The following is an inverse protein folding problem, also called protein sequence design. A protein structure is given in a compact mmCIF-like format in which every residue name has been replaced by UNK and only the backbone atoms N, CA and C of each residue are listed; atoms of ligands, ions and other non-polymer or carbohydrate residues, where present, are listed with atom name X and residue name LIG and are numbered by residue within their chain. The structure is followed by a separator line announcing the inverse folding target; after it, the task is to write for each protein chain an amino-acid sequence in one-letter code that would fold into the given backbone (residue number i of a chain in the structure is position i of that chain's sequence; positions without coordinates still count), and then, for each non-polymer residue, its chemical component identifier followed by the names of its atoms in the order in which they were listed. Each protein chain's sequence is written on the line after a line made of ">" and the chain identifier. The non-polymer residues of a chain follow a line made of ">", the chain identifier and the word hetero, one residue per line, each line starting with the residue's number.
data_IF_306606728661
#
_entry.id   IF_306606728661
#
_cell.length_a   1.000
_cell.length_b   1.000
_cell.length_c   1.000
_cell.angle_alpha   90.00
_cell.angle_beta   90.00
_cell.angle_gamma   90.00
#
_symmetry.space_group_name_H-M   'P 1'
#
loop_
_entity.id
_entity.type
_entity.pdbx_description
1 polymer ?
#
# COMPACT_ATOMS: atom_id res chain seq x y z
N UNK A 1 36.29 5.13 38.06
CA UNK A 1 35.92 5.76 35.87
C UNK A 1 34.46 6.34 36.23
N UNK A 2 34.12 7.45 35.70
CA UNK A 2 32.47 8.12 35.32
C UNK A 2 32.39 7.04 34.69
N UNK A 3 30.84 6.41 34.79
CA UNK A 3 30.09 5.43 33.90
C UNK A 3 30.30 6.02 32.32
N UNK A 4 30.12 4.75 31.43
CA UNK A 4 30.03 5.53 29.99
C UNK A 4 28.75 5.97 30.17
N UNK A 5 28.88 7.90 29.61
CA UNK A 5 27.85 8.22 29.21
C UNK A 5 26.68 7.46 28.01
N UNK A 6 25.50 7.31 28.42
CA UNK A 6 24.87 6.52 27.68
C UNK A 6 24.45 7.24 26.73
N UNK A 7 25.12 7.06 25.57
CA UNK A 7 24.70 7.81 24.38
C UNK A 7 23.43 7.52 23.53
N UNK A 8 22.62 6.81 24.41
CA UNK A 8 21.01 6.28 23.92
C UNK A 8 20.55 6.91 24.98
N UNK A 9 18.82 7.09 25.10
CA UNK A 9 18.15 7.44 25.95
C UNK A 9 16.73 7.29 25.76
N UNK A 10 15.77 6.38 26.31
CA UNK A 10 14.65 6.37 26.23
C UNK A 10 13.94 7.09 26.84
N UNK A 11 13.00 8.38 26.74
CA UNK A 11 12.25 9.38 27.84
C UNK A 11 10.59 8.92 27.29
N UNK A 12 10.34 8.19 28.36
CA UNK A 12 9.07 7.58 28.33
C UNK A 12 7.84 8.98 29.26
N UNK A 13 6.94 8.95 28.65
CA UNK A 13 6.16 10.19 29.01
C UNK A 13 5.25 10.01 30.34
N UNK A 14 5.43 10.45 31.72
CA UNK A 14 4.65 10.25 32.56
C UNK A 14 5.25 8.49 33.33
N UNK A 15 6.21 8.43 32.64
CA UNK A 15 6.60 6.95 33.25
C UNK A 15 7.64 6.68 34.72
N UNK A 16 6.88 6.36 35.68
CA UNK A 16 8.12 6.23 37.21
C UNK A 16 8.44 5.91 36.85
N UNK A 17 9.15 4.47 36.08
CA UNK A 17 10.00 3.69 36.06
C UNK A 17 11.27 4.24 35.34
N UNK A 18 12.15 4.02 35.48
CA UNK A 18 14.22 5.03 35.21
C UNK A 18 14.15 3.44 34.15
N UNK A 19 14.47 3.31 32.93
CA UNK A 19 15.07 2.52 31.93
C UNK A 19 16.28 2.88 31.61
N UNK A 20 17.13 2.32 30.85
CA UNK A 20 18.51 1.79 30.42
C UNK A 20 18.47 1.24 29.34
N UNK A 21 18.96 2.34 28.10
CA UNK A 21 18.72 1.25 26.45
C UNK A 21 20.16 0.77 26.48
N UNK A 22 19.96 -0.94 25.90
CA UNK A 22 20.77 -1.70 26.18
C UNK A 22 20.93 -1.66 24.29
N UNK A 23 20.18 -1.66 23.51
CA UNK A 23 20.33 -1.58 22.18
C UNK A 23 18.91 -1.69 21.75
N UNK A 24 19.19 -1.51 20.30
CA UNK A 24 17.67 -1.09 19.83
C UNK A 24 17.80 -1.48 17.78
N UNK A 25 16.92 -1.89 17.44
CA UNK A 25 16.58 -2.34 15.98
C UNK A 25 15.62 -1.39 15.42
N UNK A 26 15.86 -0.89 14.75
CA UNK A 26 14.91 -0.06 13.93
C UNK A 26 14.25 -0.36 12.48
N UNK A 27 13.64 0.09 12.27
CA UNK A 27 12.94 -0.05 10.57
C UNK A 27 11.94 1.15 10.09
N UNK A 28 12.40 1.81 9.16
CA UNK A 28 12.15 3.32 9.03
C UNK A 28 11.89 3.08 7.08
N UNK A 29 10.76 3.60 6.60
CA UNK A 29 11.01 4.11 5.23
C UNK A 29 9.68 4.76 4.45
N UNK A 30 10.16 5.10 3.51
CA UNK A 30 9.21 6.11 2.63
C UNK A 30 7.89 5.15 2.29
N UNK A 31 6.75 5.76 2.66
CA UNK A 31 5.14 5.30 2.41
C UNK A 31 5.23 3.61 3.87
N UNK A 32 5.77 3.75 4.57
CA UNK A 32 5.29 3.19 5.89
C UNK A 32 5.50 3.50 7.16
N UNK A 33 5.08 2.85 8.26
CA UNK A 33 4.94 3.43 9.64
C UNK A 33 6.59 2.44 9.83
N UNK A 34 7.08 3.06 10.91
CA UNK A 34 8.48 2.86 11.68
C UNK A 34 8.15 2.15 12.48
N UNK A 35 9.13 1.00 12.79
CA UNK A 35 8.60 0.54 14.05
C UNK A 35 10.55 0.22 14.76
N UNK A 36 10.65 0.43 15.84
CA UNK A 36 11.76 0.89 17.07
C UNK A 36 11.57 -0.03 18.08
N UNK A 37 12.20 -1.39 18.02
CA UNK A 37 12.43 -2.65 19.25
C UNK A 37 13.54 -1.89 19.94
N UNK A 38 13.60 -1.93 21.34
CA UNK A 38 14.29 -0.98 22.05
C UNK A 38 14.41 -2.29 22.98
N UNK A 39 15.32 -2.49 23.50
CA UNK A 39 16.00 -3.37 24.67
C UNK A 39 16.55 -2.42 25.77
N UNK A 40 15.66 -2.83 27.14
CA UNK A 40 15.71 -1.74 27.84
C UNK A 40 16.07 -3.03 29.46
N UNK A 41 17.12 -1.71 30.16
CA UNK A 41 17.22 -2.73 31.57
C UNK A 41 16.23 -1.23 32.67
N UNK A 42 16.36 -2.02 34.06
CA UNK A 42 15.17 -1.24 35.05
C UNK A 42 15.78 -2.20 36.44
N UNK A 43 16.00 -1.55 37.35
CA UNK A 43 15.91 -2.50 38.96
C UNK A 43 14.54 -2.45 39.80
N UNK A 44 13.91 -1.96 38.61
CA UNK A 44 11.92 -2.32 39.30
C UNK A 44 11.78 -3.43 38.22
N UNK A 45 11.52 -4.41 39.13
CA UNK A 45 11.52 -5.86 38.86
C UNK A 45 10.07 -6.13 38.34
N UNK A 46 8.94 -5.64 39.03
CA UNK A 46 7.41 -5.59 38.73
C UNK A 46 6.70 -4.31 37.96
N UNK A 47 7.11 -4.17 36.93
CA UNK A 47 6.35 -2.60 36.42
C UNK A 47 5.06 -3.29 36.02
N UNK A 48 3.84 -2.11 36.31
CA UNK A 48 3.11 -2.31 35.63
C UNK A 48 2.79 -1.93 33.95
N UNK A 49 3.35 -2.73 33.36
CA UNK A 49 3.27 -3.07 31.59
C UNK A 49 2.24 -2.66 30.84
N UNK A 50 0.89 -2.44 31.63
CA UNK A 50 -0.30 -1.59 30.93
C UNK A 50 0.00 -0.47 30.80
N UNK A 51 0.20 0.68 32.16
CA UNK A 51 0.45 2.22 32.18
C UNK A 51 1.88 2.52 31.03
N UNK A 52 2.54 1.71 30.59
CA UNK A 52 3.45 1.55 29.51
C UNK A 52 3.16 2.16 28.34
N UNK A 53 1.88 1.20 27.60
CA UNK A 53 1.10 0.97 26.22
C UNK A 53 0.42 2.11 26.23
N UNK A 54 0.58 2.20 24.90
CA UNK A 54 -0.25 4.03 24.46
C UNK A 54 0.45 5.05 24.82
N UNK A 55 2.01 5.05 25.68
CA UNK A 55 2.33 6.42 25.79
C UNK A 55 3.72 6.58 24.93
N UNK A 56 3.50 7.80 25.03
CA UNK A 56 4.83 8.62 23.77
C UNK A 56 5.87 8.33 24.61
N UNK A 57 6.66 8.26 23.79
CA UNK A 57 8.38 8.44 24.30
C UNK A 57 9.03 8.72 23.03
N UNK A 58 10.57 8.96 23.38
CA UNK A 58 11.42 9.73 22.40
C UNK A 58 12.61 8.81 22.70
N UNK A 59 13.17 8.05 21.91
CA UNK A 59 14.28 7.89 21.61
C UNK A 59 15.57 8.53 21.08
N UNK A 60 16.74 8.78 21.85
CA UNK A 60 17.18 9.91 21.10
C UNK A 60 18.58 9.23 20.65
N UNK A 61 19.52 9.24 19.99
CA UNK A 61 20.78 9.06 19.28
C UNK A 61 21.73 9.61 19.65
N UNK A 62 22.25 10.43 20.08
CA UNK A 62 22.99 11.38 21.10
C UNK A 62 22.33 12.48 21.72
N UNK A 63 23.13 12.75 22.36
CA UNK A 63 22.59 13.93 23.89
C UNK A 63 21.77 15.32 22.94
N UNK A 64 21.60 15.40 21.77
CA UNK A 64 20.96 15.82 21.07
C UNK A 64 20.37 16.53 20.67
N UNK A 65 18.76 16.43 20.43
CA UNK A 65 17.44 16.77 19.65
C UNK A 65 17.19 15.66 18.65
N UNK A 66 18.11 14.57 18.37
CA UNK A 66 17.99 13.86 17.40
C UNK A 66 17.97 12.15 17.74
N UNK A 67 16.44 12.00 17.38
CA UNK A 67 15.98 10.77 17.72
C UNK A 67 14.60 10.19 16.97
N UNK A 68 13.79 9.40 17.69
CA UNK A 68 12.79 8.93 17.34
C UNK A 68 11.89 8.95 18.13
N UNK A 69 11.26 9.65 17.69
CA UNK A 69 9.39 9.95 18.34
C UNK A 69 8.59 9.12 18.66
N UNK A 70 8.13 8.21 19.38
CA UNK A 70 6.32 7.77 18.87
C UNK A 70 5.81 7.46 19.92
N UNK A 71 5.02 5.88 19.73
CA UNK A 71 4.23 5.67 21.02
C UNK A 71 4.24 4.27 21.33
N UNK A 72 4.32 3.86 22.62
CA UNK A 72 4.28 2.80 22.88
C UNK A 72 3.67 1.47 22.29
N UNK A 73 4.11 0.47 21.36
CA UNK A 73 3.30 -0.15 20.70
C UNK A 73 3.34 -1.24 21.24
N UNK A 74 4.32 -2.24 21.70
CA UNK A 74 4.63 -3.30 22.36
C UNK A 74 5.15 -2.54 23.70
N UNK A 75 4.67 -3.86 24.83
CA UNK A 75 5.76 -3.85 25.77
C UNK A 75 6.10 -5.23 26.19
N UNK A 76 7.16 -5.83 26.42
CA UNK A 76 7.16 -6.95 26.98
C UNK A 76 8.13 -7.30 28.16
N UNK A 77 8.34 -7.71 29.28
CA UNK A 77 9.02 -8.34 30.34
C UNK A 77 9.64 -9.55 30.02
N UNK A 78 10.98 -9.78 29.94
CA UNK A 78 11.88 -10.52 29.95
C UNK A 78 12.68 -11.08 31.22
N UNK A 79 13.15 -12.22 31.51
CA UNK A 79 13.31 -13.16 32.86
C UNK A 79 14.14 -11.76 34.02
N UNK A 80 13.74 -11.83 34.57
CA UNK A 80 14.70 -10.98 35.89
C UNK A 80 16.00 -11.45 36.42
N UNK A 81 17.08 -10.58 36.12
CA UNK A 81 18.16 -10.98 36.39
C UNK A 81 18.24 -10.67 38.13
N UNK A 82 19.61 -10.59 38.50
CA UNK A 82 19.73 -9.93 39.90
C UNK A 82 19.58 -9.40 40.17
N UNK A 83 19.60 -8.38 39.68
CA UNK A 83 19.44 -6.81 40.19
C UNK A 83 18.62 -5.80 39.12
N UNK A 84 18.85 -6.42 37.94
CA UNK A 84 18.27 -5.66 36.74
C UNK A 84 17.59 -6.72 36.31
N UNK A 85 15.72 -5.96 35.33
CA UNK A 85 14.93 -6.89 34.55
C UNK A 85 15.06 -6.23 33.60
N UNK A 86 15.12 -7.01 32.49
CA UNK A 86 15.11 -7.14 30.58
C UNK A 86 13.97 -6.78 30.64
N UNK A 87 13.48 -5.81 29.86
CA UNK A 87 12.47 -5.34 29.22
C UNK A 87 12.49 -5.22 27.80
N UNK A 88 11.74 -5.37 26.80
CA UNK A 88 11.79 -4.81 25.26
C UNK A 88 10.18 -4.17 24.86
N UNK A 89 10.60 -2.87 24.38
CA UNK A 89 9.62 -2.25 24.12
C UNK A 89 9.61 -1.98 22.60
N UNK A 90 8.27 -1.93 21.65
CA UNK A 90 8.10 -1.31 20.51
C UNK A 90 7.96 0.08 20.52
N UNK A 91 8.41 0.83 19.70
CA UNK A 91 8.09 2.29 19.67
C UNK A 91 7.74 2.23 18.10
N UNK A 92 6.50 2.71 17.95
CA UNK A 92 5.75 3.41 16.49
C UNK A 92 4.63 4.56 16.45
N UNK A 93 4.93 4.86 15.59
CA UNK A 93 4.15 5.95 14.86
C UNK A 93 2.34 5.66 15.56
N UNK A 94 1.62 6.46 15.95
CA UNK A 94 0.30 6.77 16.33
C UNK A 94 -0.49 5.88 14.34
N UNK A 95 -0.25 6.37 14.04
CA UNK A 95 -0.33 6.12 12.23
C UNK A 95 -0.43 4.36 11.96
N UNK A 96 0.57 3.54 12.91
CA UNK A 96 0.53 2.31 13.13
C UNK A 96 -0.80 1.01 13.42
N UNK A 97 -1.35 2.04 14.67
CA UNK A 97 -2.93 1.84 14.72
C UNK A 97 -4.00 1.90 14.33
N UNK A 98 -4.17 2.44 12.25
CA UNK A 98 -4.95 2.14 11.61
C UNK A 98 -4.96 1.02 10.88
N UNK A 99 -3.89 -0.15 11.28
CA UNK A 99 -4.00 -1.19 11.04
C UNK A 99 -5.10 -2.32 11.85
N UNK A 100 -5.38 -1.85 12.67
CA UNK A 100 -6.48 -2.48 13.83
C UNK A 100 -7.68 -2.56 13.46
N UNK A 101 -8.44 -1.35 12.37
CA UNK A 101 -9.62 -1.23 12.40
C UNK A 101 -9.57 -1.55 10.61
N UNK A 102 -10.76 -2.53 10.89
CA UNK A 102 -11.03 -2.54 9.17
C UNK A 102 -12.24 -2.28 9.12
N UNK A 103 -12.71 -1.41 7.59
CA UNK A 103 -13.79 -0.71 7.69
C UNK A 103 -14.48 -1.11 5.93
N UNK A 104 -15.91 -0.67 5.79
CA UNK A 104 -16.71 -0.29 5.05
C UNK A 104 -17.59 1.32 4.47
N UNK A 105 -17.14 1.87 3.76
CA UNK A 105 -16.71 3.20 3.99
C UNK A 105 -16.89 3.71 2.10
N UNK A 106 -17.69 4.60 2.04
CA UNK A 106 -18.23 5.31 0.74
C UNK A 106 -18.30 7.05 0.99
N UNK A 107 -16.67 7.39 0.05
CA UNK A 107 -16.51 8.63 0.08
C UNK A 107 -17.13 9.45 -1.37
N UNK A 108 -17.70 10.45 -0.89
CA UNK A 108 -18.48 11.04 -2.59
C UNK A 108 -17.72 12.47 -2.73
N UNK A 109 -17.66 12.71 -3.90
CA UNK A 109 -16.73 14.22 -3.81
C UNK A 109 -16.17 14.83 -3.45
N UNK A 110 -15.27 14.21 -2.92
CA UNK A 110 -13.92 14.40 -1.73
C UNK A 110 -12.80 14.44 -2.85
N UNK A 111 -11.86 15.19 -2.53
CA UNK A 111 -10.22 14.99 -3.24
C UNK A 111 -9.94 14.01 -2.36
N UNK A 112 -8.72 12.78 -2.60
CA UNK A 112 -7.88 12.17 -1.82
C UNK A 112 -7.12 12.72 -0.65
N UNK A 113 -6.36 14.08 -0.67
CA UNK A 113 -6.20 14.41 0.96
C UNK A 113 -7.48 14.78 1.80
N UNK A 114 -8.62 15.11 0.95
CA UNK A 114 -9.43 15.51 2.08
C UNK A 114 -10.09 13.66 2.58
N UNK A 115 -10.24 12.71 2.23
CA UNK A 115 -10.94 11.68 2.58
C UNK A 115 -9.80 11.19 3.57
N UNK A 116 -8.18 11.08 2.81
CA UNK A 116 -6.98 10.94 4.22
C UNK A 116 -7.24 11.38 5.28
N UNK A 117 -7.40 12.51 5.52
CA UNK A 117 -7.74 13.29 6.69
C UNK A 117 -8.97 13.52 7.67
N UNK A 118 -10.51 13.07 6.85
CA UNK A 118 -10.91 12.43 7.34
C UNK A 118 -10.95 11.14 8.35
N UNK A 119 -10.43 9.78 7.75
CA UNK A 119 -9.44 9.39 8.08
C UNK A 119 -8.84 9.11 9.33
N UNK A 120 -7.65 10.15 8.92
CA UNK A 120 -6.95 10.37 10.44
C UNK A 120 -7.63 10.88 11.25
N UNK A 121 -8.64 11.95 11.41
CA UNK A 121 -9.30 12.51 12.38
C UNK A 121 -10.03 11.56 12.87
N UNK A 122 -10.60 10.40 12.28
CA UNK A 122 -11.46 9.26 13.28
C UNK A 122 -10.19 8.72 13.85
N UNK A 123 -9.33 8.88 14.17
CA UNK A 123 -7.76 7.78 14.69
C UNK A 123 -7.31 8.73 15.42
N UNK A 124 -7.90 9.99 15.74
CA UNK A 124 -7.27 11.56 16.90
C UNK A 124 -6.18 11.99 16.05
N UNK A 125 -5.78 11.82 14.90
CA UNK A 125 -4.71 12.50 14.46
C UNK A 125 -5.07 13.34 13.64
N UNK A 126 -4.88 14.44 14.37
CA UNK A 126 -5.67 16.03 13.79
C UNK A 126 -4.53 16.53 13.01
N UNK A 127 -5.25 17.83 12.52
CA UNK A 127 -4.15 18.82 11.91
C UNK A 127 -2.62 18.98 12.17
N UNK A 128 -2.37 19.32 13.57
CA UNK A 128 -1.14 19.71 14.50
C UNK A 128 -0.15 17.93 14.11
N UNK A 129 -0.53 16.96 13.76
CA UNK A 129 -0.06 15.87 13.74
C UNK A 129 0.29 15.33 12.40
N UNK A 130 -0.08 15.72 10.57
CA UNK A 130 -0.05 15.74 9.75
C UNK A 130 0.05 16.52 9.02
N UNK A 131 0.28 16.64 7.83
CA UNK A 131 0.05 17.76 6.62
C UNK A 131 0.80 17.22 5.72
N UNK A 132 -0.33 18.34 4.28
CA UNK A 132 0.16 17.61 3.20
C UNK A 132 0.80 19.02 2.25
N UNK A 133 2.57 18.75 1.48
CA UNK A 133 3.31 19.14 1.19
C UNK A 133 3.23 19.00 -0.47
N UNK A 134 1.68 19.66 -0.98
CA UNK A 134 1.12 19.03 -2.78
C UNK A 134 1.58 20.01 -3.26
N UNK A 135 2.44 19.77 -4.24
CA UNK A 135 2.32 20.61 -5.45
C UNK A 135 1.07 20.41 -6.49
N UNK A 136 0.86 18.96 -6.82
CA UNK A 136 -0.37 18.72 -7.90
C UNK A 136 -2.09 19.28 -7.30
N UNK A 137 -2.52 19.80 -8.22
CA UNK A 137 -3.84 19.96 -7.91
C UNK A 137 -4.63 18.52 -8.07
N UNK A 138 -5.28 18.42 -6.58
CA UNK A 138 -6.10 16.68 -6.79
C UNK A 138 -7.40 17.22 -6.97
N UNK A 139 -8.38 16.42 -7.92
CA UNK A 139 -9.63 16.59 -8.20
C UNK A 139 -10.55 16.09 -7.09
N UNK A 140 -12.02 16.34 -7.11
CA UNK A 140 -12.80 15.56 -6.16
C UNK A 140 -13.34 14.24 -7.09
N UNK A 141 -12.98 12.89 -5.99
CA UNK A 141 -13.32 11.60 -6.61
C UNK A 141 -15.25 11.62 -6.61
N UNK A 142 -15.45 11.85 -8.12
CA UNK A 142 -17.17 11.39 -7.99
C UNK A 142 -17.03 10.31 -6.41
N UNK A 143 -16.94 9.11 -6.82
CA UNK A 143 -16.78 7.78 -5.62
C UNK A 143 -15.73 7.37 -5.09
N UNK A 144 -15.25 7.06 -4.45
CA UNK A 144 -14.52 6.02 -3.93
C UNK A 144 -14.83 5.36 -2.53
N UNK A 145 -14.59 4.01 -2.63
CA UNK A 145 -15.06 3.00 -1.63
C UNK A 145 -13.64 2.53 -0.59
N UNK A 146 -13.47 2.44 0.62
CA UNK A 146 -12.93 1.85 1.11
C UNK A 146 -13.69 0.23 1.38
N UNK A 147 -13.01 -0.79 1.30
CA UNK A 147 -13.98 -2.02 1.00
C UNK A 147 -13.21 -3.22 1.96
N UNK A 148 -13.73 -3.21 3.12
CA UNK A 148 -12.76 -4.55 3.66
C UNK A 148 -11.38 -4.40 4.24
N UNK A 149 -11.31 -3.33 4.26
CA UNK A 149 -9.54 -3.28 4.29
C UNK A 149 -9.18 -2.36 5.67
N UNK A 150 -8.22 -2.24 5.87
CA UNK A 150 -7.99 -1.36 7.24
C UNK A 150 -7.68 -0.40 6.52
N UNK A 151 -8.12 1.19 7.76
CA UNK A 151 -7.46 1.82 7.50
C UNK A 151 -6.17 2.22 6.89
N UNK A 152 -5.46 2.07 7.45
CA UNK A 152 -3.61 2.07 7.11
C UNK A 152 -3.84 1.92 5.70
N UNK A 153 -4.13 0.47 5.37
CA UNK A 153 -4.19 0.16 4.07
C UNK A 153 -4.96 0.65 2.91
N UNK A 154 -6.30 1.31 3.45
CA UNK A 154 -6.57 2.31 2.58
C UNK A 154 -5.95 3.28 1.73
N UNK A 155 -5.31 4.19 3.26
CA UNK A 155 -4.50 5.42 3.29
C UNK A 155 -3.45 5.15 2.22
N UNK A 156 -2.41 4.10 2.40
CA UNK A 156 -1.79 3.41 1.33
C UNK A 156 -2.10 3.40 0.09
N UNK A 157 -2.94 2.27 -0.11
CA UNK A 157 -3.43 2.06 -1.53
C UNK A 157 -3.83 3.36 -2.19
N UNK A 158 -4.63 4.40 -1.43
CA UNK A 158 -4.96 5.86 -1.69
C UNK A 158 -3.57 6.51 -2.62
N UNK A 159 -2.32 6.77 -1.59
CA UNK A 159 -1.42 6.94 -1.53
C UNK A 159 -0.80 6.61 -3.15
N UNK A 160 -0.96 4.99 -2.93
CA UNK A 160 0.09 4.71 -4.48
C UNK A 160 -0.94 5.06 -5.63
N UNK A 161 -2.31 5.20 -5.94
CA UNK A 161 -2.74 5.52 -6.83
C UNK A 161 -2.91 6.71 -7.09
N UNK A 162 -2.53 7.45 -6.45
CA UNK A 162 -1.94 9.39 -6.49
C UNK A 162 -0.67 9.27 -6.88
N UNK A 163 -0.06 8.80 -6.78
CA UNK A 163 1.64 9.05 -6.84
C UNK A 163 2.16 10.01 -5.54
N UNK A 164 1.37 9.95 -4.15
CA UNK A 164 1.71 10.14 -3.62
C UNK A 164 2.57 9.32 -2.13
N UNK A 165 3.44 9.76 -1.56
CA UNK A 165 4.23 9.30 -0.54
C UNK A 165 4.26 9.77 1.00
N UNK A 166 4.37 9.21 1.83
CA UNK A 166 4.34 9.71 3.29
C UNK A 166 5.61 9.30 3.89
N UNK A 167 5.77 10.14 4.79
CA UNK A 167 7.10 10.10 5.83
C UNK A 167 6.86 11.03 6.76
N UNK A 168 7.88 10.18 7.92
CA UNK A 168 7.32 10.72 9.39
C UNK A 168 8.81 11.96 9.56
N UNK A 169 8.34 13.09 10.41
CA UNK A 169 9.48 14.04 11.03
C UNK A 169 9.29 14.12 12.40
N UNK A 170 10.43 14.09 13.37
CA UNK A 170 10.58 13.93 14.51
C UNK A 170 10.92 15.40 14.99
N UNK A 171 10.59 15.44 16.33
CA UNK A 171 10.35 15.95 17.14
C UNK A 171 10.52 15.56 18.40
N UNK A 172 11.39 15.59 19.54
CA UNK A 172 11.62 15.53 21.08
C UNK A 172 9.77 15.45 21.26
N UNK A 173 9.14 16.11 21.49
CA UNK A 173 7.87 16.15 21.89
C UNK A 173 6.50 15.51 20.70
N UNK A 174 6.85 15.39 19.59
CA UNK A 174 5.87 14.92 18.95
C UNK A 174 6.46 14.50 17.51
N UNK A 175 6.02 13.63 16.52
CA UNK A 175 5.82 13.19 15.55
C UNK A 175 4.62 13.64 14.27
N UNK A 176 5.15 13.81 13.00
CA UNK A 176 4.40 14.86 12.02
C UNK A 176 4.46 13.66 11.24
N UNK A 177 3.12 13.44 10.54
CA UNK A 177 3.20 12.70 9.19
C UNK A 177 2.88 13.34 7.97
N UNK A 178 4.12 13.70 7.40
CA UNK A 178 4.12 14.38 6.35
C UNK A 178 3.70 13.59 4.84
N UNK A 179 2.85 13.90 3.93
CA UNK A 179 2.15 13.57 3.03
C UNK A 179 2.95 14.48 1.67
N UNK A 180 3.59 13.77 0.75
CA UNK A 180 3.86 14.65 -0.80
C UNK A 180 3.91 13.78 -1.81
N UNK A 181 4.19 14.74 -2.99
CA UNK A 181 3.68 14.26 -4.62
C UNK A 181 5.09 14.45 -5.53
N UNK A 182 6.01 14.34 -4.63
CA UNK A 182 7.48 15.07 -5.51
C UNK A 182 8.54 14.86 -4.24
N UNK A 183 9.40 15.00 -5.02
CA UNK A 183 11.41 15.06 -4.01
C UNK A 183 11.70 15.91 -3.02
N UNK A 184 11.25 17.59 -3.53
CA UNK A 184 11.46 18.82 -2.68
C UNK A 184 11.39 18.84 -1.92
N UNK A 185 10.26 18.08 -0.92
CA UNK A 185 9.70 18.33 0.27
C UNK A 185 11.19 17.02 0.99
N UNK A 186 11.71 16.61 0.55
CA UNK A 186 12.91 15.73 1.58
C UNK A 186 14.00 16.93 1.55
N UNK A 187 14.18 16.98 3.17
CA UNK A 187 15.01 18.02 3.97
C UNK A 187 16.60 17.43 3.10
N UNK A 188 17.18 18.82 2.53
CA UNK A 188 18.51 18.82 2.34
C UNK A 188 19.10 19.09 2.98
N UNK A 189 20.42 17.74 3.38
CA UNK A 189 21.52 17.81 4.54
C UNK A 189 22.10 19.21 4.29
N UNK A 190 22.93 19.85 4.71
CA UNK A 190 23.25 21.10 4.65
C UNK A 190 24.80 20.28 4.26
N UNK A 191 25.45 19.52 4.36
CA UNK A 191 27.11 18.92 3.96
C UNK A 191 26.43 17.44 3.44
N UNK A 192 27.43 16.92 2.27
CA UNK A 192 26.97 16.02 1.63
C UNK A 192 28.05 14.89 3.01
N UNK A 193 27.31 14.29 3.16
CA UNK A 193 28.11 12.91 3.94
C UNK A 193 29.19 11.80 3.53
N UNK A 194 30.32 12.20 3.61
CA UNK A 194 31.54 11.27 3.25
C UNK A 194 31.53 9.61 2.60
N UNK A 195 31.61 9.24 1.69
CA UNK A 195 31.54 7.58 1.81
C UNK A 195 33.25 7.36 2.07
N UNK A 196 33.33 6.37 3.16
CA UNK A 196 34.88 5.83 3.40
C UNK A 196 34.34 4.31 3.52
N UNK A 197 34.73 3.60 2.98
CA UNK A 197 35.41 2.52 2.63
C UNK A 197 35.72 1.75 3.93
N UNK A 198 35.10 0.79 4.28
CA UNK A 198 35.48 0.22 6.11
C UNK A 198 36.59 -0.35 6.01
N UNK A 199 37.63 0.30 6.77
CA UNK A 199 38.77 -0.17 7.27
C UNK A 199 39.09 -0.92 8.42
N UNK A 200 37.56 -1.07 9.36
CA UNK A 200 37.72 -1.43 10.34
C UNK A 200 38.19 -0.81 11.75
N UNK A 201 38.25 0.52 11.18
CA UNK A 201 38.44 1.71 12.15
C UNK A 201 37.57 2.64 12.40
N UNK A 202 37.05 3.33 13.61
CA UNK A 202 36.06 3.68 13.50
C UNK A 202 36.19 5.11 13.00
N UNK A 203 34.84 5.56 11.87
CA UNK A 203 35.62 7.31 11.74
C UNK A 203 35.14 8.45 12.46
N UNK A 204 35.84 9.24 12.63
CA UNK A 204 35.47 10.13 13.74
C UNK A 204 34.22 11.40 13.44
N UNK A 205 33.70 10.96 12.02
CA UNK A 205 32.35 11.98 11.33
C UNK A 205 31.84 10.70 11.27
N UNK A 206 30.10 11.14 10.97
CA UNK A 206 28.96 10.25 10.32
C UNK A 206 29.81 10.11 9.16
N UNK A 207 29.57 9.00 8.39
CA UNK A 207 30.11 8.18 7.09
C UNK A 207 29.23 7.19 6.73
N UNK A 208 29.19 7.06 5.34
CA UNK A 208 28.73 6.25 4.22
C UNK A 208 29.70 4.93 4.29
N UNK A 209 29.48 3.80 4.92
CA UNK A 209 30.71 2.37 5.30
C UNK A 209 30.49 1.92 3.48
N UNK A 210 29.33 1.25 3.20
CA UNK A 210 29.49 0.18 2.06
C UNK A 210 28.43 0.59 1.29
N UNK A 211 28.55 0.62 -0.12
CA UNK A 211 26.88 0.64 -1.44
C UNK A 211 26.76 -0.62 -1.39
N UNK A 212 25.86 -1.27 -2.10
CA UNK A 212 25.68 -2.31 -2.63
C UNK A 212 24.76 -2.06 -3.41
N UNK A 213 24.80 -2.66 -4.82
CA UNK A 213 23.65 -2.88 -5.38
C UNK A 213 23.47 -4.40 -5.82
N UNK A 214 21.77 -4.43 -5.53
CA UNK A 214 20.99 -5.16 -5.95
C UNK A 214 20.20 -5.31 -7.18
N UNK A 215 20.04 -6.21 -8.15
CA UNK A 215 19.22 -6.63 -8.80
C UNK A 215 17.70 -7.49 -8.35
N UNK A 216 16.58 -7.11 -8.28
CA UNK A 216 15.59 -7.87 -8.26
C UNK A 216 14.47 -7.97 -9.58
N UNK A 217 14.20 -8.97 -9.70
CA UNK A 217 13.17 -9.10 -10.83
C UNK A 217 11.68 -7.83 -9.70
N UNK A 218 11.33 -7.06 -10.56
CA UNK A 218 10.33 -6.25 -9.84
C UNK A 218 9.40 -6.33 -11.25
N UNK A 219 7.62 -6.37 -10.57
CA UNK A 219 6.88 -5.60 -11.49
C UNK A 219 7.36 -4.36 -12.14
N UNK A 220 7.39 -4.45 -13.57
CA UNK A 220 8.08 -3.30 -14.01
C UNK A 220 6.68 -2.57 -14.58
N UNK A 221 6.20 -1.52 -14.42
CA UNK A 221 5.40 -1.35 -14.66
C UNK A 221 6.37 0.09 -16.05
N UNK A 222 6.37 -0.10 -16.92
CA UNK A 222 6.51 0.31 -18.06
C UNK A 222 4.89 1.05 -18.77
N UNK A 223 4.82 2.27 -18.00
CA UNK A 223 3.65 2.75 -19.06
C UNK A 223 4.39 3.94 -19.89
N UNK A 224 4.48 3.93 -21.25
CA UNK A 224 5.33 4.48 -21.97
C UNK A 224 6.31 4.11 -22.59
N UNK A 225 6.35 2.82 -23.53
CA UNK A 225 7.58 2.63 -25.03
C UNK A 225 8.01 1.23 -24.54
N UNK A 226 7.38 -0.04 -25.12
CA UNK A 226 8.95 -0.65 -25.66
C UNK A 226 9.02 -1.93 -24.60
N UNK A 227 8.19 -2.74 -24.47
CA UNK A 227 8.51 -4.08 -23.74
C UNK A 227 7.69 -5.17 -23.91
N UNK A 228 6.19 -5.05 -23.83
CA UNK A 228 5.37 -5.98 -23.89
C UNK A 228 4.81 -6.46 -25.51
N UNK A 229 5.17 -5.71 -26.71
CA UNK A 229 5.09 -6.64 -27.59
C UNK A 229 5.96 -7.18 -28.47
N UNK A 230 6.84 -7.70 -27.70
CA UNK A 230 7.61 -8.80 -27.99
C UNK A 230 7.27 -10.22 -27.94
N UNK A 231 6.07 -10.50 -26.85
CA UNK A 231 5.50 -11.91 -27.20
C UNK A 231 4.37 -12.12 -28.19
N UNK A 232 3.92 -11.04 -28.82
CA UNK A 232 3.29 -11.43 -30.01
C UNK A 232 3.72 -10.85 -31.20
N UNK A 233 4.18 -11.84 -31.95
CA UNK A 233 4.77 -11.42 -33.52
C UNK A 233 3.74 -10.90 -34.26
N UNK A 234 3.95 -11.06 -35.48
CA UNK A 234 3.45 -10.19 -36.64
C UNK A 234 1.33 -10.87 -36.49
N UNK A 235 1.36 -10.96 -35.76
CA UNK A 235 -0.56 -11.50 -35.47
C UNK A 235 -1.19 -10.33 -34.77
N UNK A 236 -0.61 -9.34 -34.34
CA UNK A 236 -1.39 -7.70 -33.64
C UNK A 236 -2.62 -7.34 -34.56
N UNK A 237 -2.27 -7.55 -35.77
CA UNK A 237 -3.23 -6.54 -36.61
C UNK A 237 -4.37 -7.60 -36.97
N UNK A 238 -4.08 -8.74 -37.02
CA UNK A 238 -5.61 -9.66 -37.09
C UNK A 238 -6.26 -9.96 -35.83
N UNK A 239 -6.15 -9.62 -34.65
CA UNK A 239 -6.55 -9.61 -33.29
C UNK A 239 -7.27 -8.32 -33.26
N UNK A 240 -6.74 -7.38 -33.66
CA UNK A 240 -7.80 -5.98 -33.24
C UNK A 240 -9.05 -6.05 -34.41
N UNK A 241 -8.40 -6.39 -35.75
CA UNK A 241 -9.30 -6.68 -36.97
C UNK A 241 -10.27 -7.63 -36.43
N UNK A 242 -10.45 -8.45 -35.37
CA UNK A 242 -11.25 -9.42 -35.29
C UNK A 242 -12.06 -9.25 -33.91
N UNK A 243 -11.69 -8.49 -33.37
CA UNK A 243 -12.44 -7.45 -31.95
C UNK A 243 -13.21 -6.94 -32.60
N UNK A 244 -13.35 -5.76 -33.66
CA UNK A 244 -14.12 -5.31 -34.27
C UNK A 244 -15.31 -6.04 -35.33
N UNK A 245 -14.89 -6.87 -35.77
CA UNK A 245 -15.44 -7.56 -36.66
C UNK A 245 -16.41 -8.52 -35.87
N UNK A 246 -16.02 -9.16 -34.21
CA UNK A 246 -16.95 -9.94 -33.65
C UNK A 246 -17.92 -8.63 -32.99
N UNK A 247 -17.56 -7.51 -32.58
CA UNK A 247 -18.24 -6.05 -32.09
C UNK A 247 -19.23 -6.50 -33.47
N UNK A 248 -18.96 -6.11 -34.25
CA UNK A 248 -20.06 -5.67 -35.28
C UNK A 248 -21.07 -6.74 -35.38
N UNK A 249 -20.41 -8.39 -35.70
CA UNK A 249 -21.50 -9.40 -36.51
C UNK A 249 -22.26 -9.56 -35.06
N UNK A 250 -21.90 -9.55 -33.87
CA UNK A 250 -22.66 -9.43 -32.82
C UNK A 250 -24.04 -8.19 -32.56
N UNK A 251 -23.28 -7.36 -33.10
CA UNK A 251 -24.69 -5.91 -33.43
C UNK A 251 -25.73 -6.38 -34.53
N UNK A 252 -25.06 -7.11 -35.31
CA UNK A 252 -26.53 -7.95 -36.54
C UNK A 252 -26.89 -8.90 -36.08
N UNK A 253 -26.37 -9.67 -35.53
CA UNK A 253 -26.86 -10.84 -34.98
C UNK A 253 -26.07 -11.84 -35.85
N UNK A 254 -25.06 -11.67 -36.63
CA UNK A 254 -24.57 -12.75 -37.47
C UNK A 254 -23.28 -13.61 -36.40
N UNK A 255 -23.53 -14.53 -35.60
CA UNK A 255 -22.57 -15.61 -35.11
C UNK A 255 -21.75 -15.88 -35.58
N UNK A 256 -21.83 -16.95 -37.19
CA UNK A 256 -21.47 -17.40 -37.97
C UNK A 256 -20.00 -16.50 -38.63
N UNK A 257 -19.89 -15.47 -38.47
CA UNK A 257 -18.72 -14.64 -39.21
C UNK A 257 -18.09 -14.46 -38.18
N UNK A 258 -17.73 -15.11 -36.85
CA UNK A 258 -17.29 -14.61 -35.87
C UNK A 258 -16.20 -16.13 -35.68
N UNK A 259 -17.07 -17.32 -36.00
CA UNK A 259 -16.40 -18.57 -35.85
C UNK A 259 -15.27 -18.65 -37.03
N UNK A 260 -15.62 -18.54 -38.25
CA UNK A 260 -15.07 -18.37 -39.76
C UNK A 260 -14.36 -17.35 -39.89
N UNK A 261 -13.66 -16.77 -38.98
CA UNK A 261 -12.76 -15.51 -38.77
C UNK A 261 -11.39 -16.64 -39.40
N UNK A 262 -10.71 -15.15 -39.81
CA UNK A 262 -9.07 -15.63 -40.21
C UNK A 262 -8.57 -15.62 -38.77
N UNK A 263 -8.70 -14.93 -38.01
CA UNK A 263 -8.20 -14.90 -37.07
C UNK A 263 -8.20 -16.29 -36.02
N UNK A 264 -9.32 -16.83 -36.12
CA UNK A 264 -9.84 -17.90 -35.42
C UNK A 264 -9.23 -19.10 -35.77
N UNK A 265 -9.12 -19.51 -36.93
CA UNK A 265 -8.72 -20.07 -38.18
C UNK A 265 -7.80 -20.54 -38.25
N UNK A 266 -6.34 -19.19 -37.83
CA UNK A 266 -5.06 -19.33 -37.82
C UNK A 266 -4.28 -19.22 -36.10
N UNK A 267 -5.68 -19.20 -34.59
CA UNK A 267 -4.97 -19.52 -33.86
C UNK A 267 -5.31 -20.99 -33.30
N UNK A 268 -5.86 -21.86 -33.96
CA UNK A 268 -6.37 -23.09 -33.68
C UNK A 268 -7.29 -22.81 -33.02
N UNK A 269 -8.22 -22.17 -32.87
CA UNK A 269 -9.26 -22.44 -32.03
C UNK A 269 -9.04 -22.91 -30.67
N UNK A 270 -8.01 -22.27 -30.09
CA UNK A 270 -8.19 -22.02 -28.67
C UNK A 270 -8.17 -21.24 -27.90
N UNK A 271 -7.90 -19.68 -28.42
CA UNK A 271 -8.28 -18.52 -27.89
C UNK A 271 -9.57 -17.87 -27.64
N UNK A 272 -10.55 -18.32 -28.26
CA UNK A 272 -12.08 -18.30 -28.72
C UNK A 272 -12.48 -18.95 -27.68
N UNK A 273 -11.89 -20.31 -27.59
CA UNK A 273 -12.71 -21.14 -26.60
C UNK A 273 -11.89 -21.10 -24.90
N UNK A 274 -11.53 -20.55 -24.98
CA UNK A 274 -11.22 -19.58 -23.45
C UNK A 274 -11.41 -18.72 -23.29
N UNK A 275 -12.06 -17.67 -24.31
CA UNK A 275 -12.80 -16.11 -23.64
C UNK A 275 -14.13 -16.82 -23.76
N UNK A 276 -14.77 -17.92 -24.60
CA UNK A 276 -15.76 -18.51 -24.43
C UNK A 276 -15.82 -19.12 -22.67
N UNK A 277 -15.18 -20.18 -23.12
CA UNK A 277 -14.92 -20.75 -21.28
C UNK A 277 -14.93 -19.67 -20.50
N UNK A 278 -14.22 -18.43 -20.02
CA UNK A 278 -13.98 -17.61 -19.03
C UNK A 278 -15.39 -17.00 -19.30
N UNK A 279 -16.46 -16.61 -20.03
CA UNK A 279 -17.81 -15.72 -20.30
C UNK A 279 -18.46 -17.07 -20.17
N UNK A 280 -18.46 -18.48 -20.12
CA UNK A 280 -19.60 -19.17 -20.07
C UNK A 280 -19.30 -19.84 -18.25
N UNK A 281 -17.97 -19.82 -18.01
CA UNK A 281 -18.00 -20.40 -16.52
C UNK A 281 -17.90 -19.30 -15.45
N UNK A 282 -18.47 -17.80 -15.89
CA UNK A 282 -18.81 -16.65 -15.30
C UNK A 282 -20.23 -16.83 -15.02
N UNK A 283 -21.08 -17.06 -16.33
CA UNK A 283 -22.09 -17.54 -16.46
C UNK A 283 -22.98 -18.36 -15.47
N UNK A 284 -22.17 -19.12 -15.83
CA UNK A 284 -22.81 -20.16 -14.47
C UNK A 284 -22.28 -20.40 -13.45
N UNK A 285 -21.52 -19.26 -12.53
CA UNK A 285 -21.25 -19.40 -11.28
C UNK A 285 -22.41 -17.79 -10.82
N UNK A 286 -22.89 -17.12 -11.82
CA UNK A 286 -23.84 -15.98 -11.13
C UNK A 286 -25.17 -17.04 -11.50
N UNK A 287 -25.42 -18.18 -12.81
CA UNK A 287 -26.88 -18.59 -12.49
C UNK A 287 -26.46 -19.74 -11.51
N UNK A 288 -26.16 -20.31 -11.04
CA UNK A 288 -25.97 -20.93 -9.82
C UNK A 288 -26.57 -20.58 -9.01
N UNK A 289 -25.91 -18.73 -8.51
CA UNK A 289 -26.44 -18.20 -6.92
C UNK A 289 -27.70 -18.17 -7.59
N UNK A 290 -28.15 -17.22 -8.68
CA UNK A 290 -29.71 -17.20 -8.97
C UNK A 290 -30.82 -18.23 -8.66
N UNK A 291 -30.21 -19.70 -9.26
CA UNK A 291 -30.73 -20.54 -9.17
C UNK A 291 -31.71 -20.81 -7.71
N UNK A 292 -30.53 -20.13 -6.61
CA UNK A 292 -30.93 -20.29 -4.98
C UNK A 292 -32.46 -20.34 -4.90
N UNK A 293 -33.08 -18.79 -5.63
CA UNK A 293 -34.84 -18.21 -5.85
C UNK A 293 -35.46 -18.59 -6.79
N UNK A 294 -36.00 -19.09 -6.62
CA UNK A 294 -37.30 -19.92 -7.27
C UNK A 294 -37.22 -19.30 -9.30
N UNK A 295 -38.15 -20.53 -9.59
CA UNK A 295 -38.17 -20.69 -11.34
C UNK A 295 -38.00 -19.41 -11.96
N UNK A 296 -36.99 -18.52 -12.67
CA UNK A 296 -37.10 -17.69 -13.57
C UNK A 296 -38.02 -18.36 -14.90
N UNK A 297 -38.24 -17.67 -15.71
CA UNK A 297 -38.84 -17.28 -16.77
C UNK A 297 -37.81 -17.02 -18.30
N UNK A 298 -38.21 -17.90 -19.09
CA UNK A 298 -36.75 -17.16 -20.08
C UNK A 298 -36.30 -16.02 -20.61
N UNK A 299 -37.50 -15.13 -20.42
CA UNK A 299 -36.96 -13.57 -20.50
C UNK A 299 -36.62 -12.66 -19.69
N UNK A 300 -36.39 -13.66 -18.03
CA UNK A 300 -35.49 -12.88 -17.39
C UNK A 300 -34.31 -13.44 -17.38
N UNK A 301 -33.92 -14.54 -17.78
CA UNK A 301 -32.40 -15.31 -18.75
C UNK A 301 -31.88 -14.47 -19.51
N UNK A 302 -32.53 -13.94 -20.72
CA UNK A 302 -32.58 -13.08 -21.84
C UNK A 302 -32.05 -11.66 -21.09
N UNK A 303 -32.52 -11.12 -20.12
CA UNK A 303 -32.85 -9.78 -19.47
C UNK A 303 -30.97 -10.30 -18.82
N UNK A 304 -31.06 -11.02 -17.87
CA UNK A 304 -30.07 -11.32 -17.41
C UNK A 304 -28.69 -11.33 -17.95
N UNK A 305 -28.89 -12.45 -19.87
CA UNK A 305 -27.53 -12.43 -20.42
C UNK A 305 -27.18 -10.79 -21.17
N UNK A 306 -28.54 -10.28 -21.27
CA UNK A 306 -28.46 -8.81 -22.28
C UNK A 306 -27.88 -8.02 -20.71
N UNK A 307 -27.90 -8.03 -20.02
CA UNK A 307 -27.08 -6.97 -18.34
C UNK A 307 -26.00 -7.76 -18.52
N UNK A 308 -25.33 -8.66 -18.49
CA UNK A 308 -23.63 -9.55 -18.55
C UNK A 308 -23.32 -8.82 -19.60
N UNK A 309 -23.79 -8.67 -20.95
CA UNK A 309 -23.17 -8.25 -22.59
C UNK A 309 -22.86 -7.18 -21.95
N UNK A 310 -24.09 -6.22 -21.42
CA UNK A 310 -23.83 -4.63 -20.75
C UNK A 310 -22.79 -4.23 -20.18
N UNK A 311 -22.74 -4.98 -19.14
CA UNK A 311 -21.59 -4.99 -18.27
C UNK A 311 -20.13 -4.85 -19.37
N UNK A 312 -20.56 -5.96 -19.84
CA UNK A 312 -18.65 -6.61 -21.03
C UNK A 312 -18.46 -5.16 -21.69
N UNK A 313 -19.89 -4.36 -22.55
CA UNK A 313 -19.73 -2.98 -22.87
C UNK A 313 -19.34 -1.78 -21.73
N UNK A 314 -19.88 -1.87 -21.08
CA UNK A 314 -18.99 -0.74 -20.05
C UNK A 314 -17.51 -1.07 -19.58
N UNK A 315 -17.70 -2.76 -19.03
CA UNK A 315 -16.05 -2.71 -19.18
C UNK A 315 -14.84 -2.83 -20.32
N UNK A 316 -15.42 -2.76 -21.35
CA UNK A 316 -15.34 -1.80 -23.19
C UNK A 316 -14.69 -0.49 -23.22
N UNK A 317 -15.37 0.01 -22.30
CA UNK A 317 -15.82 1.20 -22.59
C UNK A 317 -15.09 1.98 -21.37
N UNK A 318 -14.68 1.42 -20.07
CA UNK A 318 -14.06 2.00 -19.15
C UNK A 318 -12.27 1.75 -19.53
N UNK A 319 -12.56 0.40 -20.43
CA UNK A 319 -10.80 0.45 -21.03
C UNK A 319 -10.84 0.81 -21.77
N UNK A 320 -11.54 1.31 -23.11
CA UNK A 320 -10.89 2.71 -23.86
C UNK A 320 -10.72 4.14 -23.10
N UNK A 321 -11.56 4.31 -22.21
CA UNK A 321 -11.23 5.39 -21.23
C UNK A 321 -9.24 5.34 -20.46
N UNK A 322 -9.63 4.30 -19.79
CA UNK A 322 -8.47 3.88 -19.55
C UNK A 322 -7.31 3.84 -20.21
N UNK A 323 -7.19 3.35 -21.30
CA UNK A 323 -6.45 3.62 -22.31
C UNK A 323 -6.04 4.50 -22.94
N UNK A 324 -6.76 5.50 -23.03
CA UNK A 324 -6.57 6.86 -23.77
C UNK A 324 -5.77 7.65 -22.53
N UNK A 325 -6.46 7.32 -21.30
CA UNK A 325 -5.51 8.23 -20.42
C UNK A 325 -4.16 7.43 -20.03
N UNK A 326 -4.06 6.35 -20.78
CA UNK A 326 -2.64 5.85 -20.15
C UNK A 326 -2.78 4.99 -18.91
N UNK A 327 -3.82 4.57 -18.55
CA UNK A 327 -3.77 3.84 -16.81
C UNK A 327 -4.35 2.44 -16.95
N UNK A 328 -3.44 1.69 -16.88
CA UNK A 328 -3.49 0.06 -16.55
C UNK A 328 -3.92 -1.41 -17.18
N UNK A 329 -3.31 -2.40 -16.69
CA UNK A 329 -3.44 -3.72 -17.50
C UNK A 329 -4.50 -4.71 -17.02
N UNK A 330 -4.36 -5.71 -17.71
CA UNK A 330 -5.64 -6.56 -17.88
C UNK A 330 -5.33 -7.43 -16.26
N UNK A 331 -4.41 -7.63 -15.65
CA UNK A 331 -3.89 -8.13 -15.09
C UNK A 331 -4.63 -7.85 -13.20
N UNK A 332 -4.83 -6.61 -13.25
CA UNK A 332 -4.90 -5.85 -12.35
C UNK A 332 -6.81 -6.22 -12.25
N UNK A 333 -7.30 -6.23 -13.49
CA UNK A 333 -9.11 -6.76 -13.27
C UNK A 333 -9.48 -8.41 -13.22
N UNK A 334 -8.74 -9.21 -13.73
CA UNK A 334 -8.38 -10.74 -13.45
C UNK A 334 -7.98 -11.22 -12.04
N UNK A 335 -7.26 -10.44 -10.68
CA UNK A 335 -7.10 -10.44 -9.29
C UNK A 335 -8.14 -10.22 -8.88
N UNK A 336 -9.00 -8.91 -9.50
CA UNK A 336 -10.57 -8.54 -8.98
C UNK A 336 -11.32 -9.49 -9.23
N UNK A 337 -11.66 -10.42 -10.13
CA UNK A 337 -12.43 -11.43 -10.36
C UNK A 337 -12.65 -12.68 -9.75
N UNK A 338 -11.15 -13.49 -9.46
CA UNK A 338 -10.73 -14.26 -8.58
C UNK A 338 -10.92 -14.05 -7.07
N UNK A 339 -11.22 -12.87 -6.40
CA UNK A 339 -11.66 -12.61 -5.61
C UNK A 339 -13.42 -12.41 -4.86
N UNK A 340 -14.29 -12.98 -6.25
CA UNK A 340 -15.40 -12.60 -6.11
C UNK A 340 -16.33 -14.10 -6.84
N UNK A 341 -15.29 -15.42 -6.90
CA UNK A 341 -15.95 -16.36 -6.75
C UNK A 341 -15.43 -17.35 -5.05
#
# INVERSE_FOLDING_TARGET
>A
MPAPEHRFSLTIEDSPYAFQVLAFDGTEGISRPYAFTIDLVSECADPDLEQLLHKQAFLAFDGMESGIHGQIYQVSQRDPGRRLTHYSVTLAPHFSYLAHRTNQRIFQSLTVPQIISLVLKDHGIFESAHQFQLNTRYLPREYCVQYQETDLHFIQRLCEEEGMHFHFQHSRKSHVLVFGDNQSIFRKLARATAYHQDSGMAADEPVVRSFGTRLETRTSHTEGGTRLLQAFGPGINDFVHWVKSTAHAISIGQVARIVNSPAVQNSGGLAPMVVLLLNTLNTHNYLNQANALEEMDEQRINDTASAALYWGRHWLRCWTVRCARGWGSIKSICGFLLLQL
#
